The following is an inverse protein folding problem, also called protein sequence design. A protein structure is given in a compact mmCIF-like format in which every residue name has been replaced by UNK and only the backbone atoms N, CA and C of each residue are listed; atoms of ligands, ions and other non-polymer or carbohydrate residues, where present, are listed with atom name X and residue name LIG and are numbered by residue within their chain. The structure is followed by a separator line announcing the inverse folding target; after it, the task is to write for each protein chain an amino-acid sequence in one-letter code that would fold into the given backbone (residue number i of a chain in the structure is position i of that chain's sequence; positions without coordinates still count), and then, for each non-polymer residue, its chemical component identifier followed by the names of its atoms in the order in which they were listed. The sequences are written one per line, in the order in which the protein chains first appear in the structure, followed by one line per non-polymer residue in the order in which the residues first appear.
data_IF_083871426777
#
_entry.id   IF_083871426777
#
_cell.length_a   1.000
_cell.length_b   1.000
_cell.length_c   1.000
_cell.angle_alpha   90.00
_cell.angle_beta   90.00
_cell.angle_gamma   90.00
#
_symmetry.space_group_name_H-M   'P 1'
#
loop_
_entity.id
_entity.type
_entity.pdbx_description
1 polymer ?
#
# COMPACT_ATOMS: atom_id res chain seq x y z
N UNK A 1 -32.52 11.29 9.92
CA UNK A 1 -31.92 10.41 9.64
C UNK A 1 -31.04 10.28 8.90
N UNK A 2 -29.88 11.18 9.34
CA UNK A 2 -28.76 11.83 8.37
C UNK A 2 -27.26 12.25 9.30
N UNK A 3 -27.34 11.53 10.17
CA UNK A 3 -26.36 11.89 11.12
C UNK A 3 -25.30 10.37 11.05
N UNK A 4 -25.53 9.36 10.59
CA UNK A 4 -24.45 8.46 10.98
C UNK A 4 -23.18 7.63 9.86
N UNK A 5 -23.16 8.75 9.00
CA UNK A 5 -22.05 8.62 8.11
C UNK A 5 -21.17 9.46 8.05
N UNK A 6 -20.69 10.40 9.31
CA UNK A 6 -19.44 11.09 9.54
C UNK A 6 -18.40 10.80 10.56
N UNK A 7 -18.51 9.38 10.55
CA UNK A 7 -17.71 8.93 12.13
C UNK A 7 -16.67 8.62 11.54
N UNK A 8 -16.27 8.46 10.19
CA UNK A 8 -14.62 7.85 10.08
C UNK A 8 -13.87 8.78 9.38
N UNK A 9 -14.04 10.06 9.45
CA UNK A 9 -12.87 11.03 9.23
C UNK A 9 -12.77 12.09 10.37
N UNK A 10 -12.99 11.43 11.59
CA UNK A 10 -12.60 12.36 12.89
C UNK A 10 -11.32 11.80 13.27
N UNK A 11 -10.69 11.02 13.03
CA UNK A 11 -8.95 11.09 13.29
C UNK A 11 -7.84 11.57 13.21
N UNK A 12 -7.86 12.63 12.39
CA UNK A 12 -6.86 13.68 12.15
C UNK A 12 -7.03 15.14 12.77
N UNK A 13 -7.31 14.73 14.42
CA UNK A 13 -7.67 15.77 15.25
C UNK A 13 -7.35 15.87 16.68
N UNK A 14 -6.66 14.67 17.26
CA UNK A 14 -6.40 14.40 18.41
C UNK A 14 -4.46 14.85 18.22
N UNK A 15 -3.72 15.00 17.26
CA UNK A 15 -2.82 16.02 17.52
C UNK A 15 -2.59 17.42 17.97
N UNK A 16 -3.65 17.93 17.71
CA UNK A 16 -3.70 19.61 18.35
C UNK A 16 -4.70 19.51 19.44
N UNK A 17 -4.26 18.87 20.79
CA UNK A 17 -4.73 19.28 22.12
C UNK A 17 -3.08 20.04 22.71
N UNK A 18 -2.99 21.11 22.66
CA UNK A 18 -1.48 21.66 23.23
C UNK A 18 -1.67 21.84 24.92
N UNK A 19 -1.82 20.83 25.36
CA UNK A 19 -1.42 20.78 27.11
C UNK A 19 -0.36 21.10 27.12
N UNK A 20 0.29 22.17 27.51
CA UNK A 20 0.97 22.55 28.31
C UNK A 20 1.19 21.74 29.85
N UNK A 21 2.35 20.30 29.17
CA UNK A 21 2.58 19.22 31.16
C UNK A 21 4.09 20.12 31.09
N UNK A 22 3.66 20.99 32.14
CA UNK A 22 5.32 21.57 32.96
C UNK A 22 5.67 20.84 33.82
N UNK A 23 6.88 20.18 33.58
CA UNK A 23 7.81 19.41 34.49
C UNK A 23 9.19 20.06 35.00
N UNK A 24 8.68 20.07 35.67
CA UNK A 24 9.35 20.79 37.06
C UNK A 24 10.19 20.18 38.21
N UNK A 25 11.50 20.34 38.64
CA UNK A 25 11.57 19.41 39.70
C UNK A 25 12.37 17.70 39.26
N UNK A 26 14.03 18.39 39.55
CA UNK A 26 14.68 17.28 39.82
C UNK A 26 15.37 16.13 39.66
N UNK A 27 16.45 15.97 39.00
CA UNK A 27 17.87 15.50 39.87
C UNK A 27 19.15 15.13 39.45
N UNK A 28 19.89 16.26 39.43
CA UNK A 28 21.20 15.88 39.46
C UNK A 28 22.16 14.79 39.08
N UNK A 29 23.59 15.70 39.00
CA UNK A 29 25.03 14.73 38.62
C UNK A 29 25.20 14.73 37.00
N UNK A 30 26.16 15.68 36.21
CA UNK A 30 27.42 16.23 36.51
C UNK A 30 28.61 16.01 36.11
N UNK A 31 28.95 16.20 35.36
CA UNK A 31 30.48 16.03 34.78
C UNK A 31 31.18 16.77 33.40
N UNK A 32 31.66 17.61 33.93
CA UNK A 32 32.67 18.49 33.11
C UNK A 32 33.30 18.06 32.53
N UNK A 33 33.84 18.68 31.23
CA UNK A 33 35.08 18.92 30.79
C UNK A 33 36.29 18.90 29.17
N UNK A 34 36.06 19.84 28.89
CA UNK A 34 37.30 20.13 27.89
C UNK A 34 37.23 19.42 26.56
N UNK A 35 37.12 20.20 25.28
CA UNK A 35 38.23 21.19 24.85
C UNK A 35 39.42 20.59 24.31
N UNK A 36 38.60 20.74 22.28
CA UNK A 36 40.63 21.37 22.15
C UNK A 36 40.93 20.42 21.13
N UNK A 37 40.98 21.14 19.95
CA UNK A 37 42.41 20.86 19.00
C UNK A 37 41.90 19.37 17.69
N UNK A 38 41.96 20.39 16.23
CA UNK A 38 41.16 19.58 14.93
C UNK A 38 42.81 19.09 14.64
N UNK A 39 43.06 18.24 13.44
CA UNK A 39 43.72 17.66 13.04
C UNK A 39 42.79 17.14 11.29
N UNK A 40 43.09 18.43 10.31
CA UNK A 40 42.86 17.59 8.89
C UNK A 40 44.07 16.47 8.11
N UNK A 41 43.90 15.47 8.02
CA UNK A 41 44.72 14.96 6.80
C UNK A 41 44.38 14.40 6.14
N UNK A 42 45.15 14.69 5.02
CA UNK A 42 45.50 14.50 3.41
C UNK A 42 45.44 12.66 3.23
N UNK A 43 44.48 12.51 2.30
CA UNK A 43 44.25 10.62 1.58
C UNK A 43 45.27 11.17 0.46
N UNK A 44 46.52 10.17 0.54
CA UNK A 44 47.30 10.38 -0.90
C UNK A 44 46.92 8.96 -1.52
N UNK A 45 46.60 9.35 -2.95
CA UNK A 45 46.72 8.25 -3.99
C UNK A 45 47.79 7.41 -4.06
N UNK A 46 47.40 6.09 -4.35
CA UNK A 46 48.67 4.89 -4.72
C UNK A 46 47.81 3.92 -5.75
N UNK A 47 48.44 3.24 -6.23
CA UNK A 47 48.48 3.04 -7.72
C UNK A 47 47.61 1.77 -8.64
N UNK A 48 47.26 1.91 -9.95
CA UNK A 48 46.33 0.95 -10.34
C UNK A 48 47.32 -0.54 -10.50
N UNK A 49 46.72 -1.60 -9.96
CA UNK A 49 46.86 -3.13 -10.44
C UNK A 49 46.00 -3.41 -11.03
N UNK A 50 46.41 -3.67 -12.55
CA UNK A 50 45.64 -4.59 -13.39
C UNK A 50 45.13 -6.14 -13.50
N UNK A 51 43.87 -6.83 -12.85
CA UNK A 51 43.59 -8.23 -13.30
C UNK A 51 42.27 -8.01 -14.03
N UNK A 52 42.86 -8.92 -14.94
CA UNK A 52 41.49 -9.50 -15.92
C UNK A 52 40.27 -10.29 -15.75
N UNK A 53 39.15 -9.26 -15.79
CA UNK A 53 37.78 -9.96 -16.00
C UNK A 53 38.06 -11.22 -16.65
N UNK A 54 37.03 -12.49 -15.63
CA UNK A 54 36.25 -13.72 -16.59
C UNK A 54 35.20 -13.32 -17.15
N UNK A 55 35.32 -14.48 -18.31
CA UNK A 55 34.09 -13.90 -19.14
C UNK A 55 32.65 -14.45 -18.37
N UNK A 56 32.03 -13.12 -19.12
CA UNK A 56 30.26 -13.16 -18.60
C UNK A 56 29.63 -14.63 -18.24
N UNK A 57 28.80 -15.11 -18.10
CA UNK A 57 28.41 -15.97 -17.91
C UNK A 57 26.65 -16.05 -18.61
N UNK A 58 26.09 -16.64 -19.68
CA UNK A 58 24.67 -15.88 -20.02
C UNK A 58 23.69 -15.45 -19.13
N UNK A 59 23.02 -14.48 -19.27
CA UNK A 59 22.70 -14.17 -18.25
C UNK A 59 20.53 -15.85 -18.11
N UNK A 60 19.85 -15.37 -17.19
CA UNK A 60 18.96 -16.79 -17.40
C UNK A 60 18.20 -15.94 -18.28
N UNK A 61 17.31 -16.23 -19.18
CA UNK A 61 16.34 -15.56 -19.77
C UNK A 61 15.10 -15.33 -18.72
N UNK A 62 14.81 -13.80 -18.93
CA UNK A 62 13.52 -14.00 -18.44
C UNK A 62 12.73 -13.83 -19.14
N UNK A 63 11.65 -14.83 -18.12
CA UNK A 63 10.10 -15.08 -18.91
C UNK A 63 9.42 -13.45 -19.46
N UNK A 64 8.44 -13.32 -20.18
CA UNK A 64 7.93 -11.85 -20.42
C UNK A 64 7.55 -11.41 -19.11
N UNK A 65 7.34 -10.26 -18.70
CA UNK A 65 6.46 -9.47 -17.76
C UNK A 65 5.14 -10.10 -18.23
N UNK A 66 4.06 -10.05 -17.33
CA UNK A 66 2.62 -10.30 -17.38
C UNK A 66 2.49 -9.07 -18.25
N UNK A 67 2.20 -8.69 -19.24
CA UNK A 67 1.48 -7.54 -20.04
C UNK A 67 -0.04 -8.39 -19.32
N UNK A 68 -0.68 -7.28 -18.90
CA UNK A 68 -2.08 -7.22 -18.33
C UNK A 68 -2.44 -7.38 -17.35
N UNK A 69 -1.52 -6.79 -15.83
CA UNK A 69 -2.48 -6.86 -14.72
C UNK A 69 -3.38 -5.85 -14.78
N UNK A 70 -4.97 -6.18 -14.23
CA UNK A 70 -6.08 -5.53 -13.87
C UNK A 70 -6.38 -6.07 -12.96
N UNK A 71 -7.50 -5.77 -11.62
CA UNK A 71 -8.27 -6.20 -11.15
C UNK A 71 -9.76 -5.11 -11.26
N UNK A 72 -10.86 -5.71 -10.60
CA UNK A 72 -12.14 -5.50 -10.95
C UNK A 72 -12.26 -5.17 -9.19
N UNK A 73 -13.03 -3.82 -9.46
CA UNK A 73 -13.20 -2.89 -8.09
C UNK A 73 -14.79 -2.67 -7.61
N UNK A 74 -15.10 -2.87 -6.79
CA UNK A 74 -16.32 -3.14 -6.35
C UNK A 74 -16.62 -1.82 -5.55
N UNK A 75 -17.34 -1.19 -5.37
CA UNK A 75 -17.35 -0.12 -4.33
C UNK A 75 -18.25 -0.69 -3.40
N UNK A 76 -18.20 -0.14 -2.22
CA UNK A 76 -18.80 -0.52 -0.62
C UNK A 76 -18.97 0.48 0.66
N UNK A 77 -20.08 1.04 0.08
CA UNK A 77 -20.41 1.79 1.33
C UNK A 77 -19.30 2.93 1.77
N UNK A 78 -18.48 3.79 1.15
CA UNK A 78 -17.25 4.61 1.35
C UNK A 78 -15.91 3.95 1.02
N UNK A 79 -15.54 2.86 1.06
CA UNK A 79 -14.59 1.84 0.32
C UNK A 79 -14.88 1.60 -1.06
N UNK A 80 -13.51 0.74 -1.66
CA UNK A 80 -13.85 0.35 -2.42
C UNK A 80 -13.03 -1.16 -2.40
N UNK A 81 -13.51 -2.13 -2.73
CA UNK A 81 -12.74 -3.56 -2.80
C UNK A 81 -12.43 -4.08 -3.91
N UNK A 82 -10.79 -4.57 -4.25
CA UNK A 82 -10.26 -5.03 -5.17
C UNK A 82 -10.49 -6.83 -5.05
N UNK A 83 -10.41 -7.15 -5.86
CA UNK A 83 -10.72 -8.53 -6.27
C UNK A 83 -9.28 -9.07 -6.52
N UNK A 84 -8.31 -9.92 -5.97
CA UNK A 84 -7.27 -10.68 -5.97
C UNK A 84 -7.31 -12.05 -5.96
N UNK A 85 -6.45 -13.08 -5.87
CA UNK A 85 -6.17 -14.14 -5.67
C UNK A 85 -5.13 -15.27 -5.27
N UNK A 86 -5.33 -15.36 -4.09
CA UNK A 86 -3.30 -16.06 -3.34
C UNK A 86 -3.27 -17.28 -3.27
N UNK A 87 -2.40 -17.79 -3.75
CA UNK A 87 -2.13 -19.60 -3.47
C UNK A 87 -2.24 -20.44 -4.29
N UNK A 88 -2.07 -21.25 -4.59
CA UNK A 88 -2.37 -22.51 -5.39
C UNK A 88 -2.74 -23.68 -4.59
N UNK A 89 -4.33 -24.17 -4.83
CA UNK A 89 -4.95 -23.48 -5.88
C UNK A 89 -5.62 -21.98 -5.46
N UNK A 90 -5.58 -20.93 -6.34
CA UNK A 90 -5.90 -19.68 -6.28
C UNK A 90 -6.89 -19.61 -5.07
N UNK A 91 -7.28 -18.97 -4.23
CA UNK A 91 -7.97 -18.46 -3.51
C UNK A 91 -8.61 -17.39 -3.51
N UNK A 92 -9.64 -16.67 -4.10
CA UNK A 92 -10.26 -15.16 -4.38
C UNK A 92 -10.34 -14.68 -2.87
N UNK A 93 -9.62 -13.30 -2.99
CA UNK A 93 -9.56 -12.46 -1.75
C UNK A 93 -10.42 -11.33 -2.07
N UNK A 94 -11.32 -10.62 -1.67
CA UNK A 94 -11.87 -9.34 -1.33
C UNK A 94 -11.55 -8.44 -0.79
N UNK A 95 -10.51 -7.41 -0.82
CA UNK A 95 -10.02 -6.29 0.37
C UNK A 95 -10.18 -4.86 -0.12
N UNK A 96 -10.09 -3.87 0.36
CA UNK A 96 -10.10 -2.78 0.05
C UNK A 96 -8.54 -1.97 -0.11
N UNK A 97 -9.23 -1.29 -1.18
CA UNK A 97 -8.21 -1.11 -1.83
C UNK A 97 -7.74 0.23 -1.82
N UNK A 98 -6.28 0.74 -0.84
CA UNK A 98 -6.00 1.73 -0.11
C UNK A 98 -4.63 2.25 -0.45
N UNK A 99 -4.90 3.07 -1.28
CA UNK A 99 -3.46 4.18 -1.49
C UNK A 99 -3.34 4.98 0.01
N UNK A 100 -3.65 5.03 0.69
CA UNK A 100 -3.50 5.78 2.15
C UNK A 100 -2.29 4.44 2.95
N UNK A 101 -2.47 3.29 2.47
CA UNK A 101 -1.06 2.40 3.09
C UNK A 101 -0.40 1.27 2.66
N UNK A 102 0.82 1.34 2.88
CA UNK A 102 1.54 0.41 2.14
C UNK A 102 1.28 -1.31 2.24
N UNK A 103 0.67 -1.55 3.54
CA UNK A 103 0.85 -3.02 3.87
C UNK A 103 -0.38 -3.68 3.30
N UNK A 104 -0.03 -4.88 2.44
CA UNK A 104 -1.05 -5.75 1.99
C UNK A 104 -1.47 -7.19 2.89
N UNK A 105 -2.72 -7.02 3.47
CA UNK A 105 -2.49 -8.12 4.86
C UNK A 105 -4.40 -8.95 3.95
N UNK A 106 -4.50 -10.08 4.81
CA UNK A 106 -5.42 -10.63 4.86
C UNK A 106 -5.69 -11.79 5.90
N UNK A 107 -7.14 -11.88 6.29
CA UNK A 107 -6.79 -12.59 7.37
C UNK A 107 -6.25 -14.59 7.37
N UNK A 108 -5.59 -15.16 8.27
CA UNK A 108 -4.78 -15.97 8.01
C UNK A 108 -5.30 -17.20 8.93
N UNK A 109 -5.35 -18.34 8.68
CA UNK A 109 -5.04 -19.64 9.49
C UNK A 109 -3.81 -19.81 10.19
N UNK A 110 -3.73 -20.26 11.17
CA UNK A 110 -4.89 -20.01 12.46
C UNK A 110 -5.28 -18.95 13.09
N UNK A 111 -6.32 -18.43 12.89
CA UNK A 111 -6.60 -16.69 13.57
C UNK A 111 -7.27 -16.98 14.78
N UNK A 112 -6.77 -16.28 15.51
CA UNK A 112 -6.99 -16.49 17.13
C UNK A 112 -7.82 -15.25 17.50
N UNK A 113 -7.91 -14.05 17.03
CA UNK A 113 -9.00 -12.55 16.82
C UNK A 113 -9.38 -12.26 15.86
N UNK A 114 -9.83 -12.98 15.08
CA UNK A 114 -10.77 -12.20 13.48
C UNK A 114 -12.14 -11.78 14.10
N UNK A 115 -12.30 -10.85 13.09
CA UNK A 115 -13.73 -10.39 12.50
C UNK A 115 -14.32 -11.21 11.55
N UNK A 116 -16.08 -11.39 11.72
CA UNK A 116 -16.46 -12.57 10.41
C UNK A 116 -16.15 -11.91 9.01
N UNK A 117 -15.61 -12.76 8.55
CA UNK A 117 -15.75 -12.50 6.75
C UNK A 117 -16.39 -13.59 6.26
N UNK A 118 -17.36 -13.24 5.27
CA UNK A 118 -17.88 -14.29 4.35
C UNK A 118 -17.76 -15.64 3.96
N UNK A 119 -16.22 -14.67 3.05
CA UNK A 119 -15.31 -15.28 2.23
C UNK A 119 -14.16 -16.60 3.32
N UNK A 120 -13.94 -17.59 2.51
CA UNK A 120 -13.23 -18.01 3.74
C UNK A 120 -12.01 -17.93 4.18
N UNK A 121 -11.91 -17.63 5.38
CA UNK A 121 -9.87 -17.20 6.28
C UNK A 121 -9.07 -18.14 5.04
N UNK A 122 -7.63 -17.29 4.81
CA UNK A 122 -7.18 -17.85 3.61
C UNK A 122 -6.27 -18.97 4.95
N UNK A 123 -6.07 -20.13 4.37
CA UNK A 123 -4.89 -21.42 4.93
C UNK A 123 -3.78 -21.46 4.30
N UNK A 124 -2.70 -21.21 4.49
CA UNK A 124 -1.22 -20.98 3.86
C UNK A 124 -1.08 -22.24 3.63
N UNK A 125 -1.44 -23.78 4.58
CA UNK A 125 -1.01 -24.94 4.53
C UNK A 125 -1.75 -25.55 3.46
N UNK A 126 -2.97 -24.85 2.91
CA UNK A 126 -3.47 -25.30 1.55
C UNK A 126 -2.81 -25.21 -0.02
N UNK A 127 -2.04 -24.22 0.26
CA UNK A 127 -0.82 -23.25 -1.08
C UNK A 127 0.26 -24.26 -1.09
N UNK A 128 0.26 -24.61 -1.93
CA UNK A 128 1.43 -25.32 -2.90
C UNK A 128 2.39 -24.74 -3.30
N UNK A 129 2.64 -23.07 -3.11
CA UNK A 129 3.46 -21.73 -3.69
C UNK A 129 3.38 -21.10 -2.40
N UNK A 130 3.13 -21.50 -1.20
CA UNK A 130 3.03 -20.74 -0.02
C UNK A 130 4.48 -21.03 0.20
N UNK A 131 5.40 -19.45 0.17
CA UNK A 131 7.10 -19.93 0.85
C UNK A 131 7.49 -19.65 2.08
N UNK A 132 6.25 -19.24 2.56
CA UNK A 132 6.75 -19.49 4.24
C UNK A 132 6.51 -18.45 4.30
N UNK A 133 7.13 -17.62 6.01
CA UNK A 133 6.95 -16.41 6.66
C UNK A 133 8.42 -15.77 6.02
N UNK A 134 8.43 -14.18 5.95
CA UNK A 134 9.70 -13.23 4.92
C UNK A 134 10.49 -13.52 6.31
N UNK A 135 11.89 -13.51 6.13
CA UNK A 135 12.83 -12.98 6.93
C UNK A 135 13.30 -11.78 7.67
N UNK A 136 13.46 -11.60 8.71
CA UNK A 136 13.38 -10.48 9.33
C UNK A 136 14.69 -9.35 8.72
N UNK A 137 15.30 -10.06 7.62
CA UNK A 137 16.16 -9.29 7.43
C UNK A 137 16.20 -9.26 5.51
N UNK A 138 14.96 -9.18 5.65
CA UNK A 138 14.05 -9.44 4.11
C UNK A 138 13.81 -7.65 4.08
N UNK A 139 14.34 -6.80 2.73
CA UNK A 139 13.98 -5.61 2.51
C UNK A 139 12.50 -4.98 3.08
N UNK A 140 11.40 -6.13 2.64
CA UNK A 140 10.05 -5.62 3.24
C UNK A 140 9.53 -5.89 4.70
N UNK A 141 10.39 -6.82 4.89
CA UNK A 141 10.31 -6.20 6.66
C UNK A 141 10.52 -5.61 7.09
N UNK A 142 11.60 -4.40 6.71
CA UNK A 142 12.37 -3.32 6.73
C UNK A 142 11.87 -1.71 6.45
N UNK A 143 10.91 -2.44 5.82
CA UNK A 143 9.41 -1.46 4.88
C UNK A 143 8.38 -1.43 5.72
N UNK A 144 8.00 -2.22 6.77
CA UNK A 144 6.85 -2.16 7.76
C UNK A 144 6.93 -1.53 8.82
N UNK A 145 6.51 -0.25 9.21
CA UNK A 145 6.46 0.40 10.72
C UNK A 145 6.50 -0.55 11.90
N UNK A 146 7.57 -0.69 12.33
CA UNK A 146 8.15 -1.60 13.69
C UNK A 146 7.53 -2.55 13.35
N UNK A 147 8.79 -2.94 13.10
CA UNK A 147 8.41 -5.10 12.44
C UNK A 147 9.12 -5.38 13.81
N UNK A 148 8.50 -6.74 14.13
CA UNK A 148 8.84 -7.87 15.57
C UNK A 148 9.80 -8.93 14.74
N UNK A 149 10.83 -8.64 15.25
CA UNK A 149 11.66 -10.29 14.75
C UNK A 149 11.72 -11.39 15.82
N UNK A 150 10.70 -12.44 15.58
CA UNK A 150 10.65 -14.12 16.43
C UNK A 150 11.55 -15.05 15.55
N UNK A 151 12.42 -16.14 15.83
CA UNK A 151 13.09 -16.71 15.34
C UNK A 151 13.37 -16.57 13.53
N UNK A 152 13.82 -15.44 13.41
CA UNK A 152 14.09 -14.83 12.36
C UNK A 152 12.94 -14.54 11.51
N UNK A 153 11.78 -15.07 11.82
CA UNK A 153 10.45 -14.34 11.32
C UNK A 153 9.52 -13.04 11.30
N UNK A 154 9.32 -12.35 10.06
CA UNK A 154 8.61 -11.03 10.62
C UNK A 154 7.20 -11.09 10.92
N UNK A 155 7.16 -10.86 12.21
CA UNK A 155 5.95 -9.87 12.83
C UNK A 155 5.88 -8.76 12.33
N UNK A 156 4.75 -8.62 12.55
CA UNK A 156 3.81 -6.90 12.44
C UNK A 156 2.89 -6.89 13.48
N UNK A 157 2.92 -5.28 13.79
CA UNK A 157 1.40 -4.70 14.47
C UNK A 157 1.21 -3.29 13.24
N UNK A 158 0.18 -3.72 13.01
CA UNK A 158 -0.07 -2.60 12.27
C UNK A 158 -1.05 -1.66 12.29
N UNK A 159 -1.01 -0.34 12.44
CA UNK A 159 -1.88 0.73 13.16
C UNK A 159 -2.03 2.01 11.97
N UNK A 160 -3.70 1.97 11.81
CA UNK A 160 -4.26 2.55 10.63
C UNK A 160 -4.83 4.36 11.80
N UNK A 161 -5.03 5.14 10.64
CA UNK A 161 -5.32 6.22 11.27
C UNK A 161 -6.68 6.29 12.21
N UNK A 162 -7.66 5.45 11.51
CA UNK A 162 -9.02 5.25 12.58
C UNK A 162 -8.60 4.19 14.02
N UNK A 163 -7.24 4.26 13.86
CA UNK A 163 -6.76 3.66 15.87
C UNK A 163 -7.45 2.18 15.48
N UNK A 164 -7.49 1.16 14.24
CA UNK A 164 -7.85 0.12 13.93
C UNK A 164 -6.19 -0.62 13.96
N UNK A 165 -6.36 -1.63 14.32
CA UNK A 165 -4.77 -2.79 13.97
C UNK A 165 -5.43 -4.14 13.58
N UNK A 166 -4.08 -4.36 13.24
CA UNK A 166 -3.69 -6.07 12.53
C UNK A 166 -2.38 -6.43 13.15
N UNK A 167 -2.36 -7.58 13.37
CA UNK A 167 -1.57 -7.99 14.02
C UNK A 167 -1.18 -9.85 13.38
N UNK A 168 0.23 -9.74 13.05
CA UNK A 168 0.42 -10.98 12.18
C UNK A 168 1.77 -11.08 11.51
N UNK A 169 2.06 -12.24 10.94
CA UNK A 169 3.56 -12.17 10.46
C UNK A 169 3.14 -11.86 8.74
N UNK A 170 4.52 -11.37 8.38
CA UNK A 170 4.98 -11.30 6.97
C UNK A 170 4.98 -12.61 6.07
N UNK A 171 4.03 -13.05 5.30
CA UNK A 171 4.88 -14.17 4.46
C UNK A 171 4.54 -13.88 2.66
N UNK A 172 5.30 -14.90 1.94
CA UNK A 172 4.92 -14.92 0.54
C UNK A 172 4.35 -16.34 -0.32
N UNK A 173 3.60 -15.87 -0.75
CA UNK A 173 3.07 -16.68 -1.50
C UNK A 173 2.64 -16.23 -3.33
N UNK A 174 1.74 -16.94 -4.28
CA UNK A 174 1.65 -16.17 -5.30
C UNK A 174 0.36 -15.39 -5.57
N UNK A 175 0.33 -14.61 -5.59
CA UNK A 175 -0.95 -13.29 -6.36
C UNK A 175 -1.42 -13.55 -8.02
N UNK A 176 -2.52 -13.91 -7.95
CA UNK A 176 -3.33 -14.23 -9.33
C UNK A 176 -4.08 -12.72 -9.50
N UNK A 177 -3.99 -12.53 -10.41
CA UNK A 177 -5.08 -11.37 -11.12
C UNK A 177 -5.79 -11.51 -12.44
N UNK A 178 -6.75 -12.15 -11.81
CA UNK A 178 -8.05 -12.58 -13.28
C UNK A 178 -8.70 -10.98 -13.56
N UNK A 179 -8.54 -10.94 -14.82
CA UNK A 179 -8.92 -9.89 -15.69
C UNK A 179 -10.53 -9.97 -15.39
N UNK A 180 -11.34 -9.30 -15.04
CA UNK A 180 -12.44 -9.56 -15.05
C UNK A 180 -13.79 -9.30 -16.39
N UNK A 181 -13.47 -10.21 -17.63
CA UNK A 181 -14.50 -10.35 -18.21
C UNK A 181 -16.13 -10.49 -18.04
N UNK A 182 -16.62 -9.21 -17.53
CA UNK A 182 -17.89 -8.99 -17.56
C UNK A 182 -18.33 -9.08 -18.91
N UNK A 183 -17.93 -10.07 -19.84
CA UNK A 183 -18.61 -10.34 -20.85
C UNK A 183 -18.23 -11.90 -21.67
N UNK A 184 -19.50 -12.55 -20.57
CA UNK A 184 -20.58 -13.58 -21.84
C UNK A 184 -20.84 -13.00 -22.92
N UNK A 185 -19.88 -12.62 -24.25
CA UNK A 185 -20.41 -12.52 -25.14
C UNK A 185 -19.79 -13.54 -25.59
N UNK A 186 -20.38 -14.67 -26.02
CA UNK A 186 -20.99 -15.21 -27.04
C UNK A 186 -19.40 -16.05 -27.53
N UNK A 187 -18.65 -16.22 -27.26
CA UNK A 187 -17.70 -17.34 -27.51
C UNK A 187 -16.14 -16.79 -27.88
N UNK A 188 -14.95 -16.95 -27.52
CA UNK A 188 -13.74 -16.75 -27.24
C UNK A 188 -13.29 -15.39 -26.76
N UNK A 189 -13.99 -14.83 -25.56
CA UNK A 189 -13.29 -14.39 -24.54
C UNK A 189 -12.18 -15.13 -23.80
N UNK A 190 -10.91 -15.34 -23.96
CA UNK A 190 -9.30 -15.75 -23.00
C UNK A 190 -9.81 -15.17 -21.84
N UNK A 191 -10.11 -15.79 -21.07
CA UNK A 191 -9.95 -14.97 -19.58
C UNK A 191 -8.01 -14.75 -19.18
N UNK A 192 -7.72 -13.69 -19.65
CA UNK A 192 -6.08 -13.92 -19.18
C UNK A 192 -6.17 -13.62 -17.84
N UNK A 193 -5.28 -14.05 -17.11
CA UNK A 193 -4.66 -14.51 -15.63
C UNK A 193 -3.44 -14.08 -15.40
N UNK A 194 -2.65 -13.13 -14.33
CA UNK A 194 -1.34 -13.24 -14.24
C UNK A 194 -1.20 -13.61 -12.92
N UNK A 195 -0.34 -14.61 -12.81
CA UNK A 195 -0.19 -15.11 -11.52
C UNK A 195 1.35 -14.89 -11.17
N UNK A 196 1.57 -14.24 -10.24
CA UNK A 196 3.30 -13.44 -9.97
C UNK A 196 3.37 -14.19 -8.72
N UNK A 197 4.57 -15.05 -8.54
CA UNK A 197 5.30 -15.47 -7.27
C UNK A 197 6.30 -15.06 -6.57
N UNK A 198 5.56 -15.19 -5.00
CA UNK A 198 6.86 -14.58 -3.73
C UNK A 198 6.27 -13.09 -3.65
N UNK A 199 4.97 -12.73 -3.90
CA UNK A 199 4.45 -11.54 -3.33
C UNK A 199 4.15 -11.36 -1.87
N UNK A 200 4.69 -10.66 -1.27
CA UNK A 200 4.56 -10.97 0.46
C UNK A 200 3.62 -10.27 0.53
N UNK A 201 2.75 -10.61 1.70
CA UNK A 201 1.76 -9.91 2.48
C UNK A 201 2.17 -10.11 3.78
N UNK A 202 0.76 -9.66 4.61
CA UNK A 202 0.55 -10.23 6.02
C UNK A 202 -0.54 -11.09 6.26
N UNK A 203 -0.36 -11.94 6.99
CA UNK A 203 -1.05 -13.21 7.57
C UNK A 203 -1.72 -12.50 8.74
N UNK A 204 -2.65 -11.84 8.88
CA UNK A 204 -3.33 -11.74 9.70
C UNK A 204 -4.07 -12.70 10.87
N UNK A 205 -3.09 -12.84 11.90
CA UNK A 205 -3.74 -13.71 12.67
C UNK A 205 -4.76 -13.19 14.24
N UNK A 206 -4.48 -11.82 13.97
CA UNK A 206 -5.24 -11.19 15.44
C UNK A 206 -6.13 -9.84 14.19
N UNK A 207 -6.98 -9.42 14.18
CA UNK A 207 -7.80 -8.58 13.43
C UNK A 207 -9.08 -8.06 14.21
N UNK A 208 -8.90 -7.99 15.02
CA UNK A 208 -10.32 -7.72 15.86
C UNK A 208 -10.54 -6.39 15.87
N UNK A 209 -9.53 -5.63 16.66
CA UNK A 209 -9.38 -4.33 16.39
C UNK A 209 -9.85 -3.31 15.44
N UNK A 210 -9.50 -4.52 14.16
CA UNK A 210 -9.55 -3.79 12.21
C UNK A 210 -10.56 -2.81 12.19
N UNK A 211 -11.70 -3.01 12.68
CA UNK A 211 -13.17 -2.41 13.19
C UNK A 211 -14.28 -3.19 12.64
N UNK A 212 -15.41 -2.29 12.31
CA UNK A 212 -16.71 -3.19 11.44
C UNK A 212 -16.64 -3.16 10.27
N UNK A 213 -15.37 -4.05 9.58
CA UNK A 213 -15.71 -4.01 8.00
C UNK A 213 -16.99 -5.11 8.28
N UNK A 214 -17.50 -4.28 6.56
CA UNK A 214 -18.46 -5.05 6.31
C UNK A 214 -18.37 -6.89 6.32
N UNK A 215 -18.80 -8.22 6.40
CA UNK A 215 -18.13 -9.58 6.30
C UNK A 215 -17.91 -9.74 5.16
N UNK A 216 -18.05 -8.86 3.88
CA UNK A 216 -17.44 -8.93 2.41
C UNK A 216 -16.34 -8.50 2.41
N UNK A 217 -15.18 -8.55 3.20
CA UNK A 217 -13.84 -7.58 3.49
C UNK A 217 -13.08 -8.40 3.89
N UNK A 218 -12.11 -9.18 3.48
CA UNK A 218 -11.44 -9.94 3.56
C UNK A 218 -9.60 -9.70 4.31
N UNK A 219 -9.66 -8.14 4.13
CA UNK A 219 -8.56 -7.56 4.18
C UNK A 219 -8.69 -6.14 3.93
N UNK A 220 -7.05 -6.37 3.01
CA UNK A 220 -6.64 -4.80 2.79
C UNK A 220 -5.45 -4.64 1.82
N UNK A 221 -5.31 -4.07 0.87
CA UNK A 221 -4.55 -4.17 -0.44
C UNK A 221 -3.74 -2.76 0.13
N UNK A 222 -2.81 -2.52 0.20
CA UNK A 222 -1.80 -1.60 0.41
C UNK A 222 -1.34 -1.09 -1.51
N UNK A 223 -2.04 0.32 -1.51
CA UNK A 223 -1.79 0.65 -2.39
C UNK A 223 -0.82 1.92 -2.46
N UNK A 224 -0.31 2.32 -1.48
CA UNK A 224 0.72 3.76 -1.12
C UNK A 224 2.33 3.21 -1.82
N UNK A 225 3.11 4.29 -1.66
CA UNK A 225 4.14 4.58 -2.40
C UNK A 225 5.79 3.67 -1.78
N UNK A 226 5.22 3.03 -0.31
CA UNK A 226 6.24 2.49 0.40
C UNK A 226 6.81 1.14 -0.12
N UNK A 227 7.66 0.47 0.58
CA UNK A 227 8.15 -0.60 0.04
C UNK A 227 7.25 -1.77 0.64
N UNK A 228 6.70 -2.25 1.15
CA UNK A 228 5.34 -3.28 1.13
C UNK A 228 4.36 -2.97 0.69
N UNK A 229 4.24 -2.24 -0.18
CA UNK A 229 2.87 -1.62 -1.12
C UNK A 229 2.87 -2.54 -2.12
N UNK A 230 1.98 -3.28 -2.75
CA UNK A 230 1.55 -4.04 -4.18
C UNK A 230 2.26 -3.43 -5.18
N UNK A 231 2.22 -2.21 -5.25
CA UNK A 231 2.57 -1.26 -6.38
C UNK A 231 4.07 -1.29 -6.09
N UNK A 232 4.90 -1.16 -5.33
CA UNK A 232 6.12 -1.43 -5.50
C UNK A 232 6.48 -2.84 -5.78
N UNK A 233 6.27 -4.14 -4.84
CA UNK A 233 6.38 -5.35 -5.14
C UNK A 233 6.56 -5.76 -6.74
N UNK A 234 5.01 -5.06 -7.34
CA UNK A 234 5.39 -5.40 -8.56
C UNK A 234 5.99 -4.52 -9.91
N UNK A 235 6.84 -3.69 -9.03
CA UNK A 235 7.29 -2.68 -9.94
C UNK A 235 8.44 -2.77 -11.21
N UNK A 236 9.11 -4.14 -11.40
CA UNK A 236 9.60 -4.43 -12.29
C UNK A 236 8.29 -4.70 -13.47
N UNK A 237 7.33 -5.02 -13.04
CA UNK A 237 5.99 -5.55 -14.39
C UNK A 237 5.89 -4.53 -14.83
N UNK A 238 5.09 -3.45 -13.55
CA UNK A 238 3.87 -2.28 -13.78
C UNK A 238 4.81 -0.67 -13.80
N UNK A 239 6.29 -0.41 -13.71
CA UNK A 239 6.82 0.82 -13.52
C UNK A 239 6.37 1.75 -12.47
N UNK A 240 6.17 1.31 -11.68
CA UNK A 240 5.33 1.97 -10.67
C UNK A 240 3.71 2.21 -10.84
N UNK A 241 3.16 2.01 -12.03
CA UNK A 241 1.96 2.96 -12.77
C UNK A 241 1.16 1.91 -12.03
N UNK A 242 -0.31 2.86 -11.44
CA UNK A 242 -1.41 2.17 -11.68
C UNK A 242 -2.80 3.49 -11.84
N UNK A 243 -3.62 3.02 -12.17
CA UNK A 243 -4.89 3.93 -12.44
C UNK A 243 -6.30 2.93 -12.31
N UNK A 244 -7.01 4.07 -12.03
CA UNK A 244 -8.69 3.62 -11.66
C UNK A 244 -9.60 5.00 -11.70
N UNK A 245 -10.64 4.13 -12.49
CA UNK A 245 -11.69 5.17 -12.63
C UNK A 245 -13.18 4.83 -11.64
N UNK A 246 -13.19 4.67 -10.12
CA UNK A 246 -13.94 4.55 -9.31
C UNK A 246 -15.33 5.07 -9.94
N UNK A 247 -15.86 3.64 -9.96
CA UNK A 247 -17.89 3.59 -10.41
C UNK A 247 -18.39 4.39 -8.69
N UNK A 248 -18.97 5.11 -9.25
CA UNK A 248 -19.64 5.74 -7.90
C UNK A 248 -20.74 4.88 -6.96
N UNK A 249 -20.39 5.05 -6.03
CA UNK A 249 -21.15 4.00 -4.85
C UNK A 249 -22.27 3.83 -4.83
N UNK A 250 -23.31 4.67 -5.43
CA UNK A 250 -24.52 4.49 -5.75
C UNK A 250 -25.23 3.84 -6.66
N UNK A 251 -24.09 3.44 -7.71
CA UNK A 251 -24.23 2.46 -9.02
C UNK A 251 -24.17 1.13 -8.63
N UNK A 252 -25.21 0.54 -8.98
CA UNK A 252 -24.33 -1.54 -9.25
C UNK A 252 -23.60 -2.02 -10.40
N UNK A 253 -22.57 -0.88 -10.07
CA UNK A 253 -21.56 -0.99 -11.25
C UNK A 253 -20.15 -1.62 -10.94
N UNK A 254 -19.10 -1.91 -11.32
CA UNK A 254 -18.29 -2.28 -11.23
C UNK A 254 -16.89 -1.62 -11.82
N UNK A 255 -15.71 -1.13 -11.38
CA UNK A 255 -14.88 -0.77 -12.00
C UNK A 255 -13.74 -1.52 -12.17
N UNK A 256 -12.38 -1.19 -13.04
CA UNK A 256 -10.87 -2.06 -13.05
C UNK A 256 -10.35 -0.36 -12.67
N UNK A 257 -9.43 -1.38 -12.20
CA UNK A 257 -8.04 -0.81 -11.09
C UNK A 257 -6.67 -2.32 -12.49
N UNK A 258 -6.07 -0.60 -13.13
CA UNK A 258 -5.45 -1.24 -14.53
C UNK A 258 -3.60 -1.02 -13.57
N UNK A 259 -3.16 -2.07 -13.81
CA UNK A 259 -1.35 -1.50 -13.85
C UNK A 259 -0.75 -1.74 -14.86
N UNK A 260 0.92 -0.82 -14.97
CA UNK A 260 2.03 -1.09 -16.26
C UNK A 260 1.25 -0.04 -16.99
N UNK A 261 1.44 -0.67 -18.35
CA UNK A 261 0.59 -0.41 -19.47
C UNK A 261 -0.51 -0.02 -19.43
N UNK A 262 -1.53 -0.64 -19.15
CA UNK A 262 -2.69 -1.04 -18.82
C UNK A 262 -3.14 0.85 -17.83
N UNK A 263 -2.48 0.93 -17.63
CA UNK A 263 -2.59 2.53 -16.29
C UNK A 263 -2.61 3.94 -17.25
N UNK A 264 -1.94 3.67 -18.16
CA UNK A 264 -1.94 4.99 -18.88
C UNK A 264 -3.41 5.82 -19.64
N UNK A 265 -3.66 6.48 -19.43
CA UNK A 265 -4.90 7.32 -19.75
C UNK A 265 -4.50 8.15 -20.84
N UNK A 266 -4.98 8.08 -22.38
CA UNK A 266 -4.82 9.19 -23.51
C UNK A 266 -5.64 9.56 -23.62
N UNK A 267 -6.79 10.20 -22.78
CA UNK A 267 -7.71 10.59 -23.34
C UNK A 267 -7.85 12.25 -23.44
N UNK A 268 -8.03 13.03 -24.50
CA UNK A 268 -8.02 14.39 -24.82
C UNK A 268 -8.58 15.19 -23.74
N UNK A 269 -7.38 16.01 -23.30
CA UNK A 269 -7.78 16.65 -21.39
C UNK A 269 -7.01 16.23 -20.21
N UNK A 270 -6.93 14.73 -20.51
CA UNK A 270 -5.85 14.21 -19.36
C UNK A 270 -4.85 15.44 -18.75
N UNK A 271 -4.40 15.58 -17.70
CA UNK A 271 -4.40 16.63 -16.88
C UNK A 271 -3.11 15.43 -15.92
N UNK A 272 -1.64 15.95 -16.04
CA UNK A 272 -0.97 15.25 -15.39
C UNK A 272 -0.32 16.64 -13.89
N UNK A 273 -0.30 15.94 -13.22
CA UNK A 273 0.28 16.86 -11.45
C UNK A 273 1.69 16.49 -11.13
N UNK A 274 2.34 16.80 -11.30
CA UNK A 274 3.60 16.34 -10.54
C UNK A 274 3.30 15.85 -9.21
N UNK A 275 3.83 14.80 -8.55
CA UNK A 275 3.63 14.41 -7.06
C UNK A 275 4.99 15.15 -6.59
N UNK A 276 4.66 15.16 -4.89
CA UNK A 276 5.64 15.91 -4.20
C UNK A 276 5.96 14.70 -2.90
N UNK A 277 7.47 14.48 -3.00
CA UNK A 277 8.26 13.02 -2.27
C UNK A 277 7.94 14.00 -0.62
N UNK A 278 7.05 13.81 0.08
CA UNK A 278 7.06 14.16 1.56
C UNK A 278 6.60 12.87 2.60
N UNK A 279 6.31 12.07 1.72
CA UNK A 279 5.54 11.04 2.53
C UNK A 279 6.41 9.35 2.02
N UNK A 280 6.60 8.50 3.05
CA UNK A 280 7.17 7.04 1.99
C UNK A 280 5.71 6.46 1.35
N UNK A 281 4.93 6.74 2.08
CA UNK A 281 3.50 6.19 1.95
C UNK A 281 2.10 6.91 1.32
N UNK A 282 2.09 8.22 1.41
CA UNK A 282 1.40 8.47 0.54
C UNK A 282 1.92 9.47 -0.49
N UNK A 283 0.67 9.47 -1.72
CA UNK A 283 0.45 10.50 -2.66
C UNK A 283 0.10 12.02 -2.33
N UNK A 284 1.28 12.67 -2.14
CA UNK A 284 1.23 13.86 -1.87
C UNK A 284 0.69 14.99 -3.26
N UNK A 285 0.21 15.97 -3.50
CA UNK A 285 0.28 16.95 -4.16
C UNK A 285 -0.17 18.18 -3.94
N UNK A 286 0.82 19.13 -4.71
CA UNK A 286 0.61 20.49 -4.30
C UNK A 286 -0.86 21.07 -4.49
N UNK A 287 -1.41 21.46 -3.88
CA UNK A 287 -2.54 22.10 -3.42
C UNK A 287 -2.04 24.19 -3.93
N UNK A 288 -2.97 24.79 -5.01
CA UNK A 288 -2.06 25.79 -4.87
C UNK A 288 -3.37 26.86 -4.59
N UNK A 289 -4.40 26.61 -4.72
CA UNK A 289 -6.00 27.45 -4.47
C UNK A 289 -6.87 26.83 -4.91
N UNK A 290 -7.80 26.92 -4.25
CA UNK A 290 -9.80 26.58 -3.91
C UNK A 290 -10.44 27.47 -4.07
N UNK A 291 -11.49 26.97 -5.51
CA UNK A 291 -12.37 28.54 -5.83
C UNK A 291 -13.62 27.31 -5.70
N UNK A 292 -14.73 28.42 -4.96
CA UNK A 292 -16.06 27.54 -5.16
C UNK A 292 -17.01 28.83 -6.34
N UNK A 293 -17.24 28.55 -7.57
CA UNK A 293 -17.98 28.94 -8.39
C UNK A 293 -17.19 29.60 -8.78
N UNK A 294 -17.08 31.25 -8.54
CA UNK A 294 -15.91 31.99 -9.59
C UNK A 294 -15.53 32.62 -8.26
N UNK A 295 -15.04 32.30 -7.14
CA UNK A 295 -14.65 33.00 -5.78
C UNK A 295 -13.76 32.11 -5.37
N UNK A 296 -12.83 32.63 -5.07
CA UNK A 296 -11.25 32.07 -4.78
C UNK A 296 -11.27 32.11 -3.16
N UNK A 297 -11.30 31.11 -2.56
CA UNK A 297 -11.68 31.11 -1.14
C UNK A 297 -9.77 31.45 -0.99
N UNK A 298 -10.10 32.76 0.12
CA UNK A 298 -8.93 32.38 0.62
C UNK A 298 -8.08 31.86 2.16
N UNK A 299 -7.60 31.07 1.57
CA UNK A 299 -6.80 30.17 2.26
C UNK A 299 -5.80 30.96 2.52
N UNK A 300 -5.30 31.89 3.35
CA UNK A 300 -3.85 32.00 3.61
C UNK A 300 -2.78 31.16 3.49
N UNK A 301 -1.46 31.15 4.01
CA UNK A 301 -0.37 30.66 3.36
C UNK A 301 -0.61 28.67 4.24
N UNK A 302 -0.59 28.45 2.87
CA UNK A 302 -1.82 27.32 3.06
C UNK A 302 -1.00 26.30 4.15
N UNK A 303 -1.24 26.42 5.64
CA UNK A 303 -1.24 25.62 6.81
C UNK A 303 -1.86 24.03 6.77
N UNK A 304 -1.25 23.05 6.99
CA UNK A 304 -1.68 21.43 7.11
C UNK A 304 -3.18 21.10 7.50
N UNK A 305 -4.13 21.83 7.06
CA UNK A 305 -5.59 21.54 7.01
C UNK A 305 -6.42 21.16 5.97
N UNK A 306 -7.04 19.86 6.04
CA UNK A 306 -7.95 18.96 5.13
C UNK A 306 -9.23 19.57 4.74
N UNK A 307 -9.42 19.52 3.33
CA UNK A 307 -10.88 20.16 3.32
C UNK A 307 -11.14 18.57 2.00
N UNK A 308 -12.67 18.73 2.15
CA UNK A 308 -13.45 17.72 1.38
C UNK A 308 -14.24 18.63 0.18
N UNK A 309 -13.89 17.44 -0.96
CA UNK A 309 -14.58 18.75 -2.54
C UNK A 309 -15.65 17.71 -2.87
N UNK A 310 -16.54 18.13 -3.23
CA UNK A 310 -17.53 17.57 -3.98
C UNK A 310 -17.33 17.03 -5.30
N UNK A 311 -17.84 16.14 -5.60
CA UNK A 311 -17.45 15.46 -6.87
C UNK A 311 -18.11 16.40 -7.99
N UNK A 312 -16.39 16.11 -9.15
CA UNK A 312 -16.91 16.41 -10.22
C UNK A 312 -17.21 14.84 -11.08
N UNK A 313 -17.79 14.77 -12.20
CA UNK A 313 -17.33 13.47 -13.12
C UNK A 313 -16.50 12.87 -12.76
N UNK A 314 -16.59 11.39 -13.11
CA UNK A 314 -15.75 10.05 -12.72
C UNK A 314 -14.80 10.41 -13.50
N UNK A 315 -13.47 10.48 -13.34
CA UNK A 315 -12.02 11.15 -14.26
C UNK A 315 -11.38 9.61 -14.08
N UNK A 316 -10.43 9.25 -14.38
CA UNK A 316 -9.82 8.47 -14.35
C UNK A 316 -8.30 9.07 -13.76
N UNK A 317 -8.12 8.45 -12.33
CA UNK A 317 -7.23 9.03 -11.88
C UNK A 317 -5.73 7.69 -12.24
N UNK A 318 -4.70 8.50 -12.71
CA UNK A 318 -3.58 7.66 -12.85
C UNK A 318 -2.48 8.17 -12.24
N UNK A 319 -1.38 6.69 -11.39
CA UNK A 319 -0.67 7.06 -10.51
C UNK A 319 0.39 6.51 -10.80
N UNK A 320 1.93 7.11 -10.41
CA UNK A 320 3.44 6.52 -10.38
C UNK A 320 4.36 7.16 -9.22
N UNK A 321 4.47 5.97 -8.95
CA UNK A 321 5.42 5.85 -8.07
C UNK A 321 6.98 5.72 -8.30
#
# INVERSE_FOLDING_TARGET
MIERSISRARYISSIISGTSYNDDDDDSDGYSGGGGGGVYTSIASSPSSSSSAPASAPAPSSAPAPSNINSKVIPNNGDYLMELEIGTPPVKMVAIADTGSDLVWVQCKPCDQCYNQTDPIFDPSKSSTFKGSVSCKDDICLAIPTPICLNNQCNYVYKYADGSLTTGNLSRDTFTFSSGSNEKQQGNASSSSSSIPGIAFGCSHDSASAGSFEPNVDGLIGLGSGGASLVRQLDSSIHGKFSYCLAPYTENTTSTLNFGDNALVNDPGFITIPMVRRSVTFYVVKLQSIAVGKDMLDVGPVGPTCFTLKPLVPHCLVERV
#
